data_IF_300362576452
#
_entry.id   IF_300362576452
#
_cell.length_a   1.000
_cell.length_b   1.000
_cell.length_c   1.000
_cell.angle_alpha   90.00
_cell.angle_beta   90.00
_cell.angle_gamma   90.00
#
_symmetry.space_group_name_H-M   'P 1'
#
loop_
_entity.id
_entity.type
_entity.pdbx_description
1 polymer ?
#
# COMPACT_ATOMS: atom_id res chain seq x y z
N UNK A 1 5.20 -30.13 -8.83
CA UNK A 1 4.01 -30.35 -8.96
C UNK A 1 3.19 -28.42 -9.33
N UNK A 2 3.04 -28.28 -10.32
CA UNK A 2 3.07 -27.51 -10.75
C UNK A 2 1.29 -26.88 -10.54
N UNK A 3 0.86 -26.77 -9.47
CA UNK A 3 -0.45 -25.98 -8.97
C UNK A 3 -0.50 -24.20 -9.48
N UNK A 4 -0.82 -24.37 -10.73
CA UNK A 4 -1.94 -23.50 -11.41
C UNK A 4 -1.05 -22.11 -11.02
N UNK A 5 -0.19 -21.14 -11.71
CA UNK A 5 -0.61 -19.42 -12.01
C UNK A 5 -1.29 -19.63 -12.72
N UNK A 6 -2.13 -20.00 -13.39
CA UNK A 6 -3.35 -19.41 -14.53
C UNK A 6 -4.21 -19.48 -14.05
N UNK A 7 -5.08 -20.68 -12.82
CA UNK A 7 -6.03 -20.22 -12.47
C UNK A 7 -6.22 -19.79 -10.54
N UNK A 8 -5.09 -18.98 -10.66
CA UNK A 8 -4.90 -17.86 -9.26
C UNK A 8 -5.19 -16.38 -10.14
N UNK A 9 -4.30 -16.36 -11.08
CA UNK A 9 -4.57 -14.72 -12.46
C UNK A 9 -6.62 -15.04 -12.74
N UNK A 10 -7.10 -15.89 -12.85
CA UNK A 10 -8.21 -16.10 -13.34
C UNK A 10 -9.11 -15.75 -11.72
N UNK A 11 -8.98 -16.42 -11.13
CA UNK A 11 -9.68 -16.21 -9.36
C UNK A 11 -9.03 -14.39 -9.09
N UNK A 12 -8.23 -14.01 -8.75
CA UNK A 12 -7.77 -12.22 -8.54
C UNK A 12 -8.34 -11.67 -9.74
N UNK A 13 -8.67 -11.95 -10.77
CA UNK A 13 -8.88 -10.95 -11.84
C UNK A 13 -8.25 -10.36 -12.27
N UNK A 14 -8.23 -9.09 -13.29
CA UNK A 14 -7.49 -8.73 -13.87
C UNK A 14 -6.41 -7.44 -13.03
N UNK A 15 -7.71 -6.81 -11.98
CA UNK A 15 -7.36 -5.75 -11.04
C UNK A 15 -6.35 -6.34 -9.51
N UNK A 16 -6.19 -7.82 -9.84
CA UNK A 16 -5.61 -8.31 -8.40
C UNK A 16 -3.93 -7.43 -7.81
N UNK A 17 -3.68 -6.61 -8.52
CA UNK A 17 -2.76 -5.31 -8.34
C UNK A 17 -3.13 -4.76 -7.41
N UNK A 18 -4.65 -4.02 -7.14
CA UNK A 18 -5.36 -3.29 -6.24
C UNK A 18 -5.56 -4.08 -4.81
N UNK A 19 -5.12 -5.19 -4.57
CA UNK A 19 -5.43 -5.62 -3.58
C UNK A 19 -5.21 -5.79 -2.01
N UNK A 20 -4.08 -5.29 -2.52
CA UNK A 20 -2.89 -4.33 -1.14
C UNK A 20 -2.31 -3.52 -1.21
N UNK A 21 -1.57 -2.37 -0.37
CA UNK A 21 -1.02 -1.03 -0.08
C UNK A 21 0.39 -1.62 -1.03
N UNK A 22 0.73 -3.36 -1.02
CA UNK A 22 1.80 -3.15 -1.35
C UNK A 22 1.47 -4.10 -2.99
N UNK A 23 0.92 -4.79 -2.91
CA UNK A 23 0.51 -5.16 -4.38
C UNK A 23 0.63 -3.86 -5.81
N UNK A 24 -0.17 -2.68 -4.89
CA UNK A 24 -0.72 -1.52 -5.84
C UNK A 24 0.62 -0.61 -6.05
N UNK A 25 1.69 -0.58 -4.96
CA UNK A 25 2.79 0.09 -4.96
C UNK A 25 3.77 -0.70 -6.24
N UNK A 26 3.76 -1.77 -6.16
CA UNK A 26 4.50 -2.54 -7.11
C UNK A 26 3.77 -1.85 -8.27
N UNK A 27 2.71 -2.04 -8.53
CA UNK A 27 2.15 -1.57 -10.09
C UNK A 27 2.48 -0.30 -10.22
N UNK A 28 1.81 0.54 -9.88
CA UNK A 28 2.48 2.16 -10.01
C UNK A 28 3.49 2.58 -10.09
N UNK A 29 4.87 1.97 -9.42
CA UNK A 29 5.99 2.43 -9.48
C UNK A 29 6.48 1.70 -10.41
N UNK A 30 6.22 0.99 -11.30
CA UNK A 30 6.46 0.38 -12.67
C UNK A 30 7.40 -0.66 -12.48
N UNK A 31 7.40 -1.49 -10.95
CA UNK A 31 8.69 -2.42 -10.33
C UNK A 31 9.37 -1.81 -9.99
N UNK A 32 10.16 -1.06 -10.07
CA UNK A 32 10.93 0.11 -9.51
C UNK A 32 11.01 -0.04 -7.54
N UNK A 33 9.88 -0.39 -7.38
CA UNK A 33 9.55 -0.80 -5.65
C UNK A 33 9.36 -1.93 -5.76
N UNK A 34 9.99 -3.06 -5.36
CA UNK A 34 9.82 -4.73 -5.11
C UNK A 34 10.02 -4.56 -3.36
N UNK A 35 8.18 -5.11 -3.48
CA UNK A 35 8.03 -5.41 -1.37
C UNK A 35 8.91 -6.69 -1.26
N UNK A 36 9.48 -6.95 -0.31
CA UNK A 36 10.10 -8.12 0.30
C UNK A 36 8.84 -8.91 0.85
N UNK A 37 9.14 -10.22 1.36
CA UNK A 37 7.76 -10.59 1.78
C UNK A 37 8.13 -10.66 2.97
N UNK A 38 8.19 -10.01 3.94
CA UNK A 38 7.39 -9.41 4.93
C UNK A 38 6.95 -8.24 4.42
N UNK A 39 6.77 -7.84 3.90
CA UNK A 39 5.96 -6.13 3.49
C UNK A 39 4.60 -6.76 2.88
N UNK A 40 5.01 -7.97 2.07
CA UNK A 40 3.85 -8.53 1.19
C UNK A 40 2.85 -9.04 2.45
N UNK A 41 3.36 -10.34 3.06
CA UNK A 41 2.30 -10.43 4.33
C UNK A 41 1.91 -9.35 5.35
N UNK A 42 2.59 -8.94 5.35
CA UNK A 42 1.42 -7.46 6.10
C UNK A 42 1.07 -6.41 5.70
N UNK A 43 1.52 -6.11 4.75
CA UNK A 43 0.32 -5.43 3.28
C UNK A 43 -0.77 -5.68 3.45
N UNK A 44 -1.05 -7.13 3.56
CA UNK A 44 -2.17 -8.15 3.31
C UNK A 44 -3.59 -8.05 5.05
N UNK A 45 -2.31 -8.35 5.52
CA UNK A 45 -3.08 -8.01 7.30
C UNK A 45 -3.52 -6.50 7.55
N UNK A 46 -2.83 -5.70 6.72
CA UNK A 46 -3.38 -4.57 7.24
C UNK A 46 -4.87 -4.17 6.23
N UNK A 47 -4.61 -4.29 5.12
CA UNK A 47 -5.58 -4.34 3.72
C UNK A 47 -6.96 -5.41 4.07
N UNK A 48 -6.79 -6.20 4.87
CA UNK A 48 -7.41 -7.11 4.67
C UNK A 48 -8.21 -6.29 6.53
N UNK A 49 -7.89 -6.10 7.35
CA UNK A 49 -8.20 -5.45 8.59
C UNK A 49 -8.81 -3.95 8.42
N UNK A 50 -8.31 -3.10 7.32
CA UNK A 50 -8.96 -1.57 6.69
C UNK A 50 -10.19 -2.20 6.41
N UNK A 51 -10.23 -3.35 5.49
CA UNK A 51 -11.50 -3.19 4.55
C UNK A 51 -12.77 -4.12 5.43
N UNK A 52 -12.26 -4.67 6.78
CA UNK A 52 -13.26 -4.98 7.28
C UNK A 52 -13.95 -4.14 8.46
N UNK A 53 -12.83 -2.57 8.56
CA UNK A 53 -13.38 -1.02 9.10
C UNK A 53 -13.01 -1.90 11.12
N UNK A 54 -12.57 -0.25 11.24
CA UNK A 54 -12.51 -0.10 12.78
C UNK A 54 -11.56 -0.58 12.99
N UNK A 55 -10.54 -0.93 12.63
CA UNK A 55 -8.74 -1.90 11.98
C UNK A 55 -8.15 -0.92 13.39
N UNK A 56 -7.66 -1.64 14.11
CA UNK A 56 -6.90 -1.37 15.32
C UNK A 56 -5.23 -1.87 15.49
N UNK A 57 -4.57 -1.57 14.62
CA UNK A 57 -3.39 -2.46 14.46
C UNK A 57 -2.22 -1.40 15.27
N UNK A 58 -1.01 -2.03 15.36
CA UNK A 58 -0.03 -2.10 15.95
C UNK A 58 1.04 -2.97 15.25
N UNK A 59 2.16 -2.16 14.91
CA UNK A 59 2.90 -3.16 13.80
C UNK A 59 4.46 -3.02 14.19
N UNK A 60 5.39 -3.68 15.30
CA UNK A 60 6.94 -3.54 15.22
C UNK A 60 7.28 -4.04 14.10
N UNK A 61 8.70 -3.02 13.55
CA UNK A 61 9.41 -3.57 12.58
C UNK A 61 10.71 -2.78 13.22
N UNK A 62 12.13 -3.64 12.85
CA UNK A 62 13.03 -2.73 12.98
C UNK A 62 13.09 -1.70 11.81
N UNK A 63 14.25 -0.97 12.13
CA UNK A 63 14.58 0.18 11.42
C UNK A 63 15.03 -0.42 10.19
N UNK A 64 15.14 0.03 9.21
CA UNK A 64 15.45 0.17 7.20
C UNK A 64 14.95 -1.05 6.94
N UNK A 65 13.77 -1.66 7.28
CA UNK A 65 12.74 -2.49 7.12
C UNK A 65 11.56 -2.07 5.43
N UNK A 66 11.88 -1.07 5.09
CA UNK A 66 10.75 -0.64 4.82
C UNK A 66 9.08 0.23 5.06
N UNK A 67 9.12 -0.21 6.10
CA UNK A 67 7.95 -0.09 7.30
C UNK A 67 7.54 1.39 7.19
N UNK A 68 7.92 2.57 6.71
CA UNK A 68 7.74 4.01 6.05
C UNK A 68 7.33 4.23 5.04
N UNK A 69 8.06 3.24 4.07
CA UNK A 69 7.51 3.51 2.90
C UNK A 69 6.15 2.97 2.67
N UNK A 70 6.06 1.25 3.10
CA UNK A 70 4.58 0.93 3.31
C UNK A 70 3.29 1.51 3.94
N UNK A 71 3.99 2.00 5.09
CA UNK A 71 2.41 2.66 5.96
C UNK A 71 2.35 4.08 5.98
N UNK A 72 3.40 4.89 5.26
CA UNK A 72 3.08 6.31 5.56
C UNK A 72 2.94 7.06 3.99
N UNK A 73 3.38 6.06 2.97
CA UNK A 73 3.26 6.41 1.43
C UNK A 73 1.81 5.22 0.72
N UNK A 74 2.33 4.42 0.60
CA UNK A 74 1.73 3.39 -0.05
C UNK A 74 0.11 3.08 0.04
N UNK A 75 0.07 2.89 1.79
CA UNK A 75 -1.00 2.23 2.30
C UNK A 75 -2.24 3.86 2.29
N UNK A 76 -1.60 4.94 2.62
CA UNK A 76 -2.62 6.69 2.27
C UNK A 76 -3.01 5.91 0.76
N UNK A 77 -1.55 6.15 -0.09
CA UNK A 77 -2.28 6.09 -1.66
C UNK A 77 -3.22 4.85 -2.08
N UNK A 78 -3.30 3.73 -1.29
CA UNK A 78 -4.21 2.57 -1.28
C UNK A 78 -5.45 2.92 -0.86
N UNK A 79 -5.90 3.35 0.30
CA UNK A 79 -7.12 4.29 1.22
C UNK A 79 -7.50 4.75 0.13
N UNK A 80 -6.85 5.88 -0.71
CA UNK A 80 -7.40 7.17 -1.66
C UNK A 80 -7.85 6.41 -2.57
N UNK A 81 -7.11 5.50 -3.35
CA UNK A 81 -7.77 4.90 -4.46
C UNK A 81 -8.71 4.28 -4.51
N UNK A 82 -9.28 3.46 -3.28
CA UNK A 82 -10.33 2.74 -2.64
C UNK A 82 -11.44 3.50 -2.77
N UNK A 83 -11.66 4.96 -2.11
CA UNK A 83 -12.08 5.91 -1.55
C UNK A 83 -11.34 7.28 -1.51
N UNK A 84 -11.91 7.98 -2.67
CA UNK A 84 -11.00 9.63 -2.94
C UNK A 84 -11.77 10.39 -1.67
N UNK A 85 -12.97 10.25 -0.85
CA UNK A 85 -13.51 10.54 0.32
C UNK A 85 -12.95 10.53 1.45
N UNK A 86 -12.18 9.64 1.32
CA UNK A 86 -11.61 8.97 2.95
C UNK A 86 -10.73 10.48 3.17
N UNK A 87 -11.13 10.31 4.73
CA UNK A 87 -10.06 10.98 5.48
C UNK A 87 -8.91 10.32 6.23
N UNK A 88 -7.71 10.48 5.30
CA UNK A 88 -6.38 9.96 6.22
C UNK A 88 -5.69 11.21 6.91
N UNK A 89 -4.98 11.23 8.01
CA UNK A 89 -4.01 11.57 8.33
C UNK A 89 -2.44 10.97 8.99
N UNK A 90 -1.74 11.16 8.48
CA UNK A 90 -0.30 11.01 9.01
C UNK A 90 0.29 11.53 10.24
N UNK A 91 0.45 10.80 11.21
CA UNK A 91 1.01 11.63 12.55
C UNK A 91 2.73 10.48 12.63
N UNK A 92 3.56 11.25 13.06
CA UNK A 92 4.66 11.25 13.10
C UNK A 92 5.77 11.80 14.16
N UNK A 93 7.29 11.13 14.37
CA UNK A 93 7.99 12.23 15.34
C UNK A 93 8.32 13.45 15.07
N UNK A 94 8.84 13.97 13.80
CA UNK A 94 8.66 15.33 13.51
C UNK A 94 7.74 16.03 12.23
N UNK A 95 7.31 17.23 12.56
CA UNK A 95 6.34 17.93 11.19
C UNK A 95 6.86 17.70 9.92
N UNK A 96 8.03 18.10 9.88
CA UNK A 96 8.79 18.05 8.55
C UNK A 96 8.81 16.62 7.68
N UNK A 97 9.29 15.62 8.80
CA UNK A 97 9.48 13.88 8.30
C UNK A 97 7.94 13.95 7.88
N UNK A 98 6.82 13.82 8.18
CA UNK A 98 5.07 13.91 7.90
C UNK A 98 5.13 14.30 7.10
N UNK A 99 5.21 15.82 6.85
CA UNK A 99 4.64 16.42 5.58
C UNK A 99 5.33 16.00 4.25
N UNK A 100 6.82 15.48 4.26
CA UNK A 100 7.60 15.26 3.51
C UNK A 100 6.69 13.47 2.46
N UNK A 101 6.38 12.83 3.67
CA UNK A 101 5.51 11.62 3.04
C UNK A 101 4.55 11.89 2.86
N UNK A 102 3.19 13.10 3.10
CA UNK A 102 2.14 13.62 2.71
C UNK A 102 2.73 14.05 1.28
N UNK A 103 3.31 15.10 1.30
CA UNK A 103 3.70 15.54 0.05
C UNK A 103 3.48 14.42 -1.55
N UNK A 104 5.06 13.25 -0.61
CA UNK A 104 5.05 12.27 -1.66
C UNK A 104 3.86 11.33 -2.15
N UNK A 105 2.84 11.67 -0.92
CA UNK A 105 1.30 10.95 -1.17
C UNK A 105 0.63 11.19 -2.52
N UNK A 106 0.57 12.67 -2.14
CA UNK A 106 0.11 13.81 -3.55
C UNK A 106 0.88 13.33 -4.61
N UNK A 107 1.77 13.44 -4.48
CA UNK A 107 2.94 13.70 -5.92
C UNK A 107 2.91 12.79 -6.61
N UNK A 108 2.57 11.15 -5.84
CA UNK A 108 2.26 10.18 -6.71
C UNK A 108 0.90 10.03 -7.18
N UNK A 109 0.27 10.08 -6.08
CA UNK A 109 -1.34 10.42 -7.29
C UNK A 109 -1.33 11.21 -8.24
N UNK A 110 -1.36 12.17 -8.71
CA UNK A 110 -1.13 13.72 -9.14
C UNK A 110 0.16 12.87 -10.61
N UNK A 111 1.29 12.34 -10.62
CA UNK A 111 1.97 11.76 -11.63
C UNK A 111 0.96 10.88 -12.20
N UNK A 112 0.67 9.84 -11.24
CA UNK A 112 0.03 8.11 -12.14
C UNK A 112 -1.61 8.48 -12.18
N UNK A 113 -2.00 9.07 -12.38
CA UNK A 113 -3.67 9.39 -13.01
C UNK A 113 -4.46 8.55 -13.55
N UNK A 114 -3.22 7.65 -14.42
CA UNK A 114 -3.88 6.91 -15.35
C UNK A 114 -3.77 5.68 -14.31
N UNK A 115 -3.23 5.10 -13.27
CA UNK A 115 -3.56 3.69 -12.62
C UNK A 115 -4.29 4.30 -11.31
N UNK A 116 -4.60 5.61 -10.75
CA UNK A 116 -5.54 6.01 -9.86
C UNK A 116 -6.46 6.57 -10.26
#
# INVERSE_FOLDING_TARGET
MSVHSDSIQELLGADSWRLTPATMAAAYADLRWIPAPHLLKVSHLVATALKRGRARILISFPPRHGKSELFSVNTPQWILEQNAAAKVMLTGYGLDLVTDFSRRVRDNILEHKDVF
#
